data_IF_411463255853
#
_entry.id   IF_411463255853
#
_cell.length_a   1.000
_cell.length_b   1.000
_cell.length_c   1.000
_cell.angle_alpha   90.00
_cell.angle_beta   90.00
_cell.angle_gamma   90.00
#
_symmetry.space_group_name_H-M   'P 1'
#
loop_
_entity.id
_entity.type
_entity.pdbx_description
1 polymer ?
#
# COMPACT_ATOMS: atom_id res chain seq x y z
N UNK A 1 19.95 -16.59 -24.86
CA UNK A 1 18.46 -15.83 -24.42
C UNK A 1 18.57 -14.43 -23.69
N UNK A 2 18.44 -13.66 -24.45
CA UNK A 2 18.34 -12.22 -23.79
C UNK A 2 17.25 -11.96 -22.75
N UNK A 3 17.68 -12.24 -21.37
CA UNK A 3 16.70 -11.85 -20.54
C UNK A 3 16.35 -11.14 -19.68
N UNK A 4 17.08 -9.92 -20.28
CA UNK A 4 17.14 -8.57 -19.35
C UNK A 4 16.55 -7.32 -19.54
N UNK A 5 15.92 -7.44 -21.60
CA UNK A 5 15.22 -6.16 -22.10
C UNK A 5 13.97 -5.91 -20.99
N UNK A 6 13.24 -6.69 -21.17
CA UNK A 6 11.94 -6.22 -21.02
C UNK A 6 11.69 -6.19 -19.42
N UNK A 7 12.40 -5.43 -18.71
CA UNK A 7 12.50 -5.96 -17.00
C UNK A 7 12.61 -3.91 -17.03
N UNK A 8 12.11 -2.98 -16.39
CA UNK A 8 12.82 -1.76 -16.29
C UNK A 8 12.74 -1.44 -14.66
N UNK A 9 13.41 -0.58 -13.97
CA UNK A 9 13.06 0.08 -12.45
C UNK A 9 12.93 1.90 -12.74
N UNK A 10 12.98 2.21 -13.90
CA UNK A 10 13.18 3.58 -13.89
C UNK A 10 11.75 4.20 -14.69
N UNK A 11 10.66 4.64 -13.98
CA UNK A 11 9.70 5.27 -14.56
C UNK A 11 9.72 6.12 -15.90
N UNK A 12 10.79 6.88 -16.23
CA UNK A 12 11.50 7.75 -16.94
C UNK A 12 11.37 6.78 -18.45
N UNK A 13 11.80 5.27 -18.18
CA UNK A 13 12.27 4.42 -19.39
C UNK A 13 11.20 3.22 -18.88
N UNK A 14 9.92 3.08 -19.01
CA UNK A 14 9.06 1.92 -19.12
C UNK A 14 9.18 1.05 -20.45
N UNK A 15 9.45 -0.12 -19.55
CA UNK A 15 9.51 -1.21 -20.77
C UNK A 15 8.18 -2.43 -20.01
N UNK A 16 8.15 -3.48 -20.53
CA UNK A 16 7.43 -4.11 -20.82
C UNK A 16 6.63 -4.88 -19.22
N UNK A 17 7.71 -4.88 -18.34
CA UNK A 17 7.54 -5.16 -16.79
C UNK A 17 8.18 -3.77 -16.27
N UNK A 18 7.58 -3.04 -15.64
CA UNK A 18 8.31 -1.98 -14.55
C UNK A 18 7.97 -1.89 -13.15
N UNK A 19 8.71 -2.22 -12.93
CA UNK A 19 8.75 -1.86 -10.95
C UNK A 19 9.08 -0.94 -10.54
N UNK A 20 8.01 -0.45 -9.78
CA UNK A 20 7.97 0.89 -8.96
C UNK A 20 7.41 1.43 -8.04
N UNK A 21 8.45 1.66 -6.90
CA UNK A 21 7.70 2.34 -5.48
C UNK A 21 6.72 2.67 -5.36
N UNK A 22 5.61 2.84 -4.58
CA UNK A 22 4.56 4.06 -4.21
C UNK A 22 5.00 5.52 -4.35
N UNK A 23 6.25 5.81 -3.63
CA UNK A 23 6.89 7.00 -3.61
C UNK A 23 7.49 7.41 -4.73
N UNK A 24 8.05 6.67 -5.96
CA UNK A 24 8.25 7.26 -7.02
C UNK A 24 7.43 7.78 -7.87
N UNK A 25 6.08 6.77 -7.73
CA UNK A 25 4.62 6.60 -8.44
C UNK A 25 4.30 8.80 -8.52
N UNK A 26 4.31 8.51 -6.98
CA UNK A 26 3.92 9.75 -6.10
C UNK A 26 4.43 10.76 -6.29
N UNK A 27 5.94 10.61 -6.76
CA UNK A 27 6.61 11.83 -7.00
C UNK A 27 6.47 12.03 -7.80
N UNK A 28 6.75 10.90 -9.42
CA UNK A 28 6.08 11.59 -10.46
C UNK A 28 5.10 12.18 -10.79
N UNK A 29 3.82 11.65 -10.21
CA UNK A 29 2.53 12.10 -10.62
C UNK A 29 2.29 13.82 -10.13
N UNK A 30 2.75 13.97 -8.48
CA UNK A 30 2.35 15.78 -8.19
C UNK A 30 3.79 16.53 -8.53
N UNK A 31 5.10 16.09 -8.99
CA UNK A 31 5.57 17.01 -9.39
C UNK A 31 5.51 17.27 -11.01
N UNK A 32 4.79 16.58 -11.79
CA UNK A 32 4.50 16.86 -13.12
C UNK A 32 3.18 17.89 -12.85
N UNK A 33 2.48 17.98 -12.03
CA UNK A 33 0.69 18.65 -11.95
C UNK A 33 0.99 19.52 -11.20
N UNK A 34 2.26 20.04 -10.69
CA UNK A 34 2.13 21.68 -10.05
C UNK A 34 2.18 21.59 -8.71
N UNK A 35 1.44 20.63 -8.38
CA UNK A 35 0.81 20.45 -6.98
C UNK A 35 1.81 20.67 -5.69
N UNK A 36 1.48 21.73 -5.19
CA UNK A 36 1.84 21.78 -3.92
C UNK A 36 1.77 21.49 -2.93
N UNK A 37 2.34 20.44 -2.00
CA UNK A 37 1.96 19.74 -1.00
C UNK A 37 1.08 20.84 0.31
N UNK A 38 -0.65 20.65 0.21
CA UNK A 38 -1.38 21.16 1.45
C UNK A 38 -0.61 20.44 2.18
N UNK A 39 -0.27 20.82 3.39
CA UNK A 39 0.23 20.05 4.91
C UNK A 39 -1.34 20.26 5.44
N UNK A 40 -1.69 18.71 5.14
CA UNK A 40 -3.10 18.66 5.92
C UNK A 40 -2.62 18.12 6.82
N UNK A 41 -2.69 18.21 8.30
CA UNK A 41 -2.42 17.00 9.38
C UNK A 41 -3.95 16.66 9.66
N UNK A 42 -3.47 15.13 8.94
CA UNK A 42 -4.59 13.91 9.83
C UNK A 42 -3.70 13.20 10.31
N UNK A 43 -3.41 13.03 12.41
CA UNK A 43 -2.74 12.44 13.44
C UNK A 43 -3.80 11.14 13.05
N UNK A 44 -2.82 10.21 12.37
CA UNK A 44 -3.11 8.62 12.66
C UNK A 44 -2.01 8.24 13.29
N UNK A 45 -1.88 7.82 14.81
CA UNK A 45 -0.72 6.99 15.59
C UNK A 45 -1.02 5.89 14.77
N UNK A 46 0.03 5.70 13.95
CA UNK A 46 0.63 4.19 13.94
C UNK A 46 1.99 4.35 13.81
N UNK A 47 2.35 3.91 15.02
CA UNK A 47 3.76 3.54 15.18
C UNK A 47 4.46 2.53 14.06
N UNK A 48 4.84 3.31 12.77
CA UNK A 48 5.59 2.56 12.45
C UNK A 48 7.64 2.71 12.48
N UNK A 49 7.88 1.45 12.32
CA UNK A 49 9.18 1.74 13.06
C UNK A 49 9.98 2.24 11.77
N UNK A 50 10.97 3.07 12.11
CA UNK A 50 12.03 3.35 11.48
C UNK A 50 12.15 2.19 10.07
N UNK A 51 11.76 2.66 8.98
CA UNK A 51 12.64 2.06 7.64
C UNK A 51 13.98 3.28 7.32
N UNK A 52 14.82 2.45 7.51
CA UNK A 52 16.47 3.23 7.43
C UNK A 52 16.26 4.00 5.78
N UNK A 53 16.28 5.44 6.05
CA UNK A 53 16.89 6.35 4.78
C UNK A 53 17.77 5.06 3.59
N UNK A 54 17.69 4.44 3.29
CA UNK A 54 18.61 3.92 1.85
C UNK A 54 18.72 5.25 0.99
N UNK A 55 19.72 5.93 1.05
CA UNK A 55 19.71 7.47 -0.06
C UNK A 55 19.29 6.61 -1.64
N UNK A 56 18.26 6.71 -1.70
CA UNK A 56 17.54 6.67 -3.25
C UNK A 56 17.73 8.20 -3.99
N UNK A 57 18.53 7.75 -4.79
CA UNK A 57 18.62 9.27 -5.45
C UNK A 57 17.47 9.82 -6.01
N UNK A 58 17.26 10.93 -5.28
CA UNK A 58 16.39 11.41 -5.61
C UNK A 58 15.87 12.05 -7.05
N UNK A 59 15.26 11.20 -7.82
CA UNK A 59 14.96 11.24 -9.33
C UNK A 59 14.16 12.51 -9.54
N UNK A 60 14.86 13.09 -10.49
CA UNK A 60 13.65 14.22 -10.33
C UNK A 60 13.53 14.01 -11.89
N UNK A 61 11.60 14.46 -11.47
CA UNK A 61 10.70 14.18 -12.75
C UNK A 61 10.02 15.29 -12.94
N UNK A 62 10.65 16.48 -12.81
CA UNK A 62 10.16 17.91 -13.62
C UNK A 62 10.36 18.01 -14.70
N UNK A 63 9.09 17.56 -15.39
CA UNK A 63 8.80 17.89 -16.94
C UNK A 63 8.58 16.11 -17.55
N UNK A 64 8.45 15.76 -16.81
CA UNK A 64 8.14 14.30 -16.81
C UNK A 64 6.67 13.23 -16.90
N UNK A 65 5.92 13.57 -17.88
CA UNK A 65 4.80 12.86 -18.17
C UNK A 65 4.70 11.32 -17.82
N UNK A 66 4.24 11.25 -16.78
CA UNK A 66 4.19 9.62 -16.15
C UNK A 66 3.31 8.71 -17.22
N UNK A 67 1.90 9.58 -17.41
CA UNK A 67 1.15 9.17 -17.80
C UNK A 67 1.41 9.11 -19.70
N UNK A 68 1.99 9.74 -19.98
CA UNK A 68 2.10 9.80 -21.52
C UNK A 68 3.12 8.76 -21.60
N UNK A 69 4.04 8.49 -20.92
CA UNK A 69 5.30 7.54 -20.83
C UNK A 69 4.46 6.11 -20.72
N UNK A 70 3.71 5.66 -19.66
CA UNK A 70 3.09 4.78 -19.97
C UNK A 70 2.21 3.93 -20.78
N UNK A 71 1.66 5.26 -21.50
CA UNK A 71 0.65 4.92 -22.40
C UNK A 71 1.30 4.79 -23.68
N UNK A 72 2.42 5.47 -23.89
CA UNK A 72 3.70 4.98 -25.15
C UNK A 72 4.23 3.75 -24.93
N UNK A 73 4.25 3.15 -23.76
CA UNK A 73 4.97 2.06 -23.44
C UNK A 73 4.03 0.96 -23.51
N UNK A 74 2.77 0.97 -23.91
CA UNK A 74 1.16 0.08 -23.59
C UNK A 74 1.42 -0.78 -22.32
N UNK A 75 1.36 0.49 -21.47
CA UNK A 75 0.90 -0.40 -20.26
C UNK A 75 -0.43 -0.56 -19.99
N UNK A 76 -0.78 -1.52 -19.99
CA UNK A 76 -2.61 -1.89 -19.72
C UNK A 76 -2.46 -2.63 -18.10
N UNK A 77 -1.70 -2.92 -17.26
CA UNK A 77 -1.65 -3.55 -16.06
C UNK A 77 -1.18 -3.02 -15.34
N UNK A 78 -1.87 -2.49 -14.25
CA UNK A 78 -1.21 -2.16 -12.78
C UNK A 78 -1.27 -3.23 -11.60
N UNK A 79 -0.46 -3.43 -11.12
CA UNK A 79 0.02 -4.53 -10.17
C UNK A 79 0.78 -3.47 -9.12
N UNK A 80 -0.58 -4.02 -8.03
CA UNK A 80 -0.20 -3.28 -6.58
C UNK A 80 -0.17 -4.18 -5.27
N UNK A 81 1.20 -3.93 -5.06
CA UNK A 81 1.51 -4.91 -3.93
C UNK A 81 1.77 -4.56 -2.83
N UNK A 82 1.16 -5.41 -1.20
CA UNK A 82 0.73 -4.50 -0.13
C UNK A 82 -0.09 -3.83 0.14
N UNK A 83 -1.21 -3.56 -0.64
CA UNK A 83 -1.90 -2.28 -1.24
C UNK A 83 -2.49 -2.16 -0.10
N UNK A 84 -2.69 -2.60 1.63
CA UNK A 84 -3.21 -2.26 2.48
C UNK A 84 -2.13 -1.14 2.79
N UNK A 85 -1.15 -1.07 2.46
CA UNK A 85 -0.29 -0.01 3.41
C UNK A 85 -0.25 1.08 2.80
N UNK A 86 -1.12 1.75 1.86
CA UNK A 86 -0.49 2.68 0.97
C UNK A 86 -1.01 3.72 1.58
N UNK A 87 -0.65 4.96 2.06
CA UNK A 87 -0.73 6.12 2.57
C UNK A 87 -1.82 7.19 1.52
N UNK A 88 -2.48 8.08 2.44
CA UNK A 88 -3.55 8.80 1.77
C UNK A 88 -3.00 9.47 0.13
N UNK A 89 -1.92 10.08 0.12
CA UNK A 89 -1.53 10.95 -0.77
C UNK A 89 -1.39 9.59 -1.89
N UNK A 90 -0.63 8.61 -1.26
CA UNK A 90 -0.23 7.50 -2.98
C UNK A 90 -1.89 6.66 -2.89
N UNK A 91 -2.94 6.82 -2.20
CA UNK A 91 -4.00 6.71 -3.28
C UNK A 91 -4.35 7.54 -4.00
N UNK A 92 -4.31 8.75 -3.78
CA UNK A 92 -4.82 9.93 -4.64
C UNK A 92 -3.93 9.90 -5.81
N UNK A 93 -2.92 9.82 -6.06
CA UNK A 93 -1.70 9.43 -7.27
C UNK A 93 -2.55 8.27 -7.88
N UNK A 94 -2.36 7.08 -7.29
CA UNK A 94 -3.26 6.20 -7.87
C UNK A 94 -4.52 6.31 -8.59
N UNK A 95 -5.39 6.92 -7.71
CA UNK A 95 -6.62 7.03 -8.18
C UNK A 95 -6.58 8.03 -9.52
N UNK A 96 -5.90 8.83 -9.61
CA UNK A 96 -5.57 9.92 -10.78
C UNK A 96 -5.04 9.55 -11.94
N UNK A 97 -4.11 8.71 -11.99
CA UNK A 97 -3.12 7.79 -13.02
C UNK A 97 -4.53 6.73 -13.25
N UNK A 98 -4.86 6.00 -12.33
CA UNK A 98 -6.63 5.29 -12.98
C UNK A 98 -7.27 5.59 -13.98
N UNK A 99 -7.61 7.16 -13.68
CA UNK A 99 -8.34 8.14 -14.15
C UNK A 99 -7.52 8.50 -15.73
N UNK A 100 -6.43 8.59 -15.70
CA UNK A 100 -5.93 8.80 -16.95
C UNK A 100 -5.60 7.64 -18.29
N UNK A 101 -5.31 6.80 -17.37
CA UNK A 101 -5.18 5.61 -18.38
C UNK A 101 -6.15 4.67 -18.78
N UNK A 102 -6.80 4.73 -19.45
CA UNK A 102 -7.74 4.14 -20.27
C UNK A 102 -7.61 2.89 -20.12
N UNK A 103 -8.91 2.01 -19.74
CA UNK A 103 -8.91 0.43 -19.68
C UNK A 103 -7.87 -0.19 -18.73
N UNK A 104 -6.83 0.73 -17.96
CA UNK A 104 -6.29 -0.20 -16.88
C UNK A 104 -7.01 -1.41 -16.33
N UNK A 105 -6.47 -2.47 -16.14
CA UNK A 105 -6.47 -3.86 -15.10
C UNK A 105 -5.63 -3.15 -13.97
N UNK A 106 -6.39 -3.54 -12.75
CA UNK A 106 -5.84 -3.88 -11.62
C UNK A 106 -5.72 -5.10 -10.64
N UNK A 107 -4.66 -5.18 -10.15
CA UNK A 107 -4.59 -6.86 -9.62
C UNK A 107 -3.93 -6.11 -8.55
N UNK A 108 -4.79 -6.10 -7.52
CA UNK A 108 -4.09 -5.61 -5.79
C UNK A 108 -3.53 -7.13 -5.04
N UNK A 109 -2.68 -7.11 -4.83
CA UNK A 109 -2.39 -8.25 -3.91
C UNK A 109 -1.91 -7.77 -2.27
N UNK A 110 -2.36 -8.41 -1.21
CA UNK A 110 -2.43 -8.10 -0.03
C UNK A 110 -2.69 -9.75 1.19
N UNK A 111 -1.33 -9.89 2.12
CA UNK A 111 -1.93 -10.89 2.69
C UNK A 111 -3.15 -10.58 4.01
N UNK A 112 -3.21 -9.23 3.86
CA UNK A 112 -3.90 -8.29 5.25
C UNK A 112 -5.07 -7.38 4.71
N UNK A 113 -6.09 -7.85 4.09
CA UNK A 113 -7.18 -6.72 3.65
C UNK A 113 -7.56 -5.80 4.98
N UNK A 114 -7.24 -4.66 4.36
CA UNK A 114 -8.06 -3.81 5.51
C UNK A 114 -9.25 -3.46 6.38
N UNK A 115 -9.64 -4.79 6.86
CA UNK A 115 -10.90 -4.98 7.48
C UNK A 115 -11.06 -4.01 8.81
N UNK A 116 -10.30 -3.70 9.30
CA UNK A 116 -10.38 -2.58 10.78
C UNK A 116 -10.14 -1.28 9.83
N UNK A 117 -10.08 -1.05 9.02
CA UNK A 117 -10.49 0.32 8.45
C UNK A 117 -11.62 0.78 8.15
N UNK A 118 -11.71 2.44 8.95
CA UNK A 118 -12.46 3.31 8.89
C UNK A 118 -13.74 2.77 7.15
N UNK A 119 -14.97 3.18 7.76
CA UNK A 119 -15.66 2.75 6.20
C UNK A 119 -15.25 3.81 4.95
N UNK A 120 -14.48 4.90 5.31
CA UNK A 120 -14.54 6.08 4.15
C UNK A 120 -13.28 5.03 3.52
N UNK A 121 -11.86 4.60 4.44
CA UNK A 121 -10.91 3.93 3.80
C UNK A 121 -10.92 2.79 3.20
N UNK A 122 -12.18 1.36 3.93
CA UNK A 122 -12.54 0.68 3.02
C UNK A 122 -13.28 0.84 1.80
N UNK A 123 -14.30 1.62 1.48
CA UNK A 123 -14.77 2.27 0.57
C UNK A 123 -13.72 2.20 -0.70
N UNK A 124 -13.14 3.10 -0.37
CA UNK A 124 -11.87 3.35 -1.21
C UNK A 124 -10.95 2.44 -1.77
N UNK A 125 -10.50 1.45 -1.03
CA UNK A 125 -10.08 0.45 -1.35
C UNK A 125 -10.57 -0.81 -1.95
N UNK A 126 -11.84 -0.85 -2.00
CA UNK A 126 -12.76 -1.26 -2.79
C UNK A 126 -13.02 -0.93 -4.13
N UNK A 127 -13.21 0.65 -3.94
CA UNK A 127 -13.29 0.78 -5.38
C UNK A 127 -11.93 1.18 -6.42
N UNK A 128 -10.63 0.71 -5.60
CA UNK A 128 -9.91 0.64 -6.22
C UNK A 128 -9.37 -1.33 -6.70
N UNK A 129 -9.03 -1.53 -5.20
CA UNK A 129 -9.23 -3.19 -5.45
C UNK A 129 -9.90 -4.29 -5.79
N UNK A 130 -11.64 -3.64 -5.82
CA UNK A 130 -12.62 -4.74 -6.12
C UNK A 130 -12.29 -5.62 -4.74
N UNK A 131 -13.72 -6.57 -5.04
CA UNK A 131 -13.54 -7.60 -4.62
C UNK A 131 -12.49 -8.33 -4.15
N UNK A 132 -12.64 -9.61 -3.30
CA UNK A 132 -11.55 -10.42 -3.29
C UNK A 132 -12.47 -11.87 -4.19
N UNK A 133 -10.69 -11.73 -5.70
CA UNK A 133 -11.21 -12.98 -6.56
C UNK A 133 -10.58 -14.21 -6.16
N UNK A 134 -9.67 -14.48 -5.51
CA UNK A 134 -9.12 -15.20 -4.73
C UNK A 134 -8.49 -15.48 -3.67
N UNK A 135 -8.04 -16.70 -2.59
CA UNK A 135 -7.70 -16.25 -1.52
C UNK A 135 -6.51 -17.51 -1.10
N UNK A 136 -5.51 -17.59 -1.26
CA UNK A 136 -4.90 -18.79 -0.45
C UNK A 136 -4.50 -19.03 0.94
N UNK A 137 -5.09 -19.92 1.46
CA UNK A 137 -5.45 -19.72 2.85
C UNK A 137 -3.88 -20.46 3.34
N UNK A 138 -3.56 -20.06 5.30
CA UNK A 138 -2.68 -20.10 5.97
C UNK A 138 -1.77 -22.06 5.42
N UNK A 139 -3.38 -22.60 5.56
CA UNK A 139 -3.63 -24.06 5.54
C UNK A 139 -2.77 -24.51 4.23
N UNK A 140 -3.25 -24.45 3.21
CA UNK A 140 -2.61 -24.78 2.09
C UNK A 140 -1.09 -24.50 1.75
N UNK A 141 -1.12 -23.00 1.87
CA UNK A 141 0.90 -22.35 2.09
C UNK A 141 1.50 -23.61 3.47
N UNK A 142 0.89 -24.03 3.90
CA UNK A 142 2.18 -24.62 5.20
C UNK A 142 1.57 -26.45 4.70
N UNK A 143 0.63 -26.74 3.87
CA UNK A 143 0.53 -27.70 2.89
C UNK A 143 1.70 -28.39 2.25
N UNK A 144 1.54 -26.72 1.42
CA UNK A 144 2.58 -26.89 0.15
C UNK A 144 4.07 -26.73 0.64
N UNK A 145 4.61 -26.43 1.95
CA UNK A 145 5.85 -26.25 2.27
C UNK A 145 6.13 -24.99 2.59
N UNK A 146 5.38 -23.68 1.56
CA UNK A 146 5.86 -22.52 1.54
C UNK A 146 6.02 -21.68 3.03
N UNK A 147 4.92 -22.12 3.86
CA UNK A 147 5.05 -21.19 5.21
C UNK A 147 5.14 -22.34 6.31
N UNK A 148 6.19 -21.85 7.21
CA UNK A 148 5.95 -23.24 8.42
C UNK A 148 5.22 -23.56 9.24
N UNK A 149 4.68 -24.93 9.47
CA UNK A 149 3.49 -25.26 10.41
C UNK A 149 3.90 -24.21 12.26
N UNK A 150 2.76 -23.34 12.47
CA UNK A 150 2.54 -22.95 13.89
C UNK A 150 1.79 -23.64 14.79
N UNK A 151 1.90 -23.44 16.11
CA UNK A 151 0.98 -23.62 16.96
C UNK A 151 1.06 -22.45 17.56
N UNK A 152 -0.48 -22.11 17.84
CA UNK A 152 -0.61 -21.10 18.92
C UNK A 152 -0.83 -21.47 20.36
N UNK A 153 0.13 -21.13 21.07
CA UNK A 153 -0.62 -21.10 22.98
C UNK A 153 -1.17 -20.40 23.44
N UNK A 154 -2.41 -20.35 23.97
CA UNK A 154 -2.99 -19.70 24.47
C UNK A 154 -3.26 -19.73 25.82
N UNK A 155 -2.29 -18.64 27.05
CA UNK A 155 -2.79 -18.83 28.72
C UNK A 155 -3.64 -17.70 29.35
N UNK A 156 -4.44 -18.25 29.81
CA UNK A 156 -5.27 -17.23 30.18
C UNK A 156 -5.13 -16.95 32.00
N UNK A 157 -4.43 -16.21 32.39
CA UNK A 157 -4.53 -15.66 33.69
C UNK A 157 -5.38 -14.27 34.12
N UNK A 158 -5.81 -13.93 35.38
CA UNK A 158 -6.68 -13.59 35.86
C UNK A 158 -5.95 -12.55 36.28
N UNK A 159 -6.00 -10.99 35.84
CA UNK A 159 -5.34 -10.00 35.86
C UNK A 159 -4.97 -9.74 37.47
N UNK A 160 -4.05 -8.92 38.13
CA UNK A 160 -3.91 -8.39 39.37
C UNK A 160 -4.94 -6.89 39.28
N UNK A 161 -5.01 -6.67 40.49
CA UNK A 161 -5.72 -5.54 40.76
C UNK A 161 -4.75 -4.30 40.87
N UNK A 162 -4.22 -4.08 40.34
CA UNK A 162 -3.19 -3.04 39.80
C UNK A 162 -3.77 -3.38 38.05
N UNK A 163 -3.60 -4.10 37.40
CA UNK A 163 -4.09 -4.13 35.65
C UNK A 163 -5.13 -4.05 36.08
N UNK A 164 -6.10 -4.85 36.81
CA UNK A 164 -7.72 -3.87 36.73
C UNK A 164 -8.12 -2.63 36.82
N UNK A 165 -7.49 -1.64 37.90
CA UNK A 165 -7.49 -0.66 37.78
C UNK A 165 -6.75 0.12 36.60
N UNK A 166 -5.92 -0.44 35.85
CA UNK A 166 -5.36 0.36 34.66
C UNK A 166 -6.14 -0.01 33.65
N UNK A 167 -7.02 -0.73 33.36
CA UNK A 167 -7.81 -1.15 32.17
C UNK A 167 -9.44 -0.10 32.64
N UNK A 168 -9.41 -0.07 34.07
CA UNK A 168 -10.92 1.02 34.00
C UNK A 168 -10.17 2.04 33.76
N UNK A 169 -9.27 2.31 34.20
CA UNK A 169 -9.11 3.92 33.81
C UNK A 169 -9.35 4.17 32.28
N UNK A 170 -8.48 2.98 31.51
CA UNK A 170 -8.57 3.48 30.12
C UNK A 170 -9.47 3.82 29.30
N UNK A 171 -10.79 2.58 29.78
CA UNK A 171 -12.46 2.53 29.58
C UNK A 171 -12.89 3.95 29.71
N UNK A 172 -12.43 4.87 31.46
CA UNK A 172 -13.16 5.91 31.43
C UNK A 172 -12.42 7.02 30.76
N UNK A 173 -11.22 6.79 30.33
CA UNK A 173 -10.46 8.09 29.33
C UNK A 173 -11.21 7.86 27.73
N UNK A 174 -11.73 6.41 27.26
CA UNK A 174 -12.28 6.11 25.87
C UNK A 174 -13.42 7.10 25.85
N UNK A 175 -14.16 6.88 27.16
CA UNK A 175 -16.01 7.16 27.15
C UNK A 175 -15.92 8.95 27.07
N UNK A 176 -14.68 9.13 27.45
CA UNK A 176 -14.83 11.02 27.64
C UNK A 176 -14.44 11.62 26.19
N UNK A 177 -14.14 10.69 25.00
CA UNK A 177 -13.83 11.16 23.47
C UNK A 177 -15.24 11.24 22.88
#
# INVERSE_FOLDING_TARGET
>A
MQGEDFLSQNLKQPKAITVATYQALHSAMTRFQGMQEDAGEESGTGTDECLTENETEEVDYSGFDLVAAMKEAGIEVLCLDECHHLRSEWWKALEEFKKQVDNLKIIALTATPPYDSTPAMWTRYMNMCGEIDEEITIPELVKEGSLCPHQDYVYFNYPTKEEEQEVRRFEERSKCK
#
